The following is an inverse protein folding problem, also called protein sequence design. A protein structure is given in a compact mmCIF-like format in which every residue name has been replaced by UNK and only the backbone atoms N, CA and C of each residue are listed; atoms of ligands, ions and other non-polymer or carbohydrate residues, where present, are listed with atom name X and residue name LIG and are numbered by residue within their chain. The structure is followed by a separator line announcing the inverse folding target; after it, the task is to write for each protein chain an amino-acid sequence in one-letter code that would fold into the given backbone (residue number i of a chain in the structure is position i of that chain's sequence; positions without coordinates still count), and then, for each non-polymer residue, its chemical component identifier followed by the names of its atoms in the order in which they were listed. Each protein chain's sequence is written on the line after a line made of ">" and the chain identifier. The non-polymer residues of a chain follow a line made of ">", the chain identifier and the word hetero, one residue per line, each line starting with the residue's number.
data_IF_793876452922
#
_entry.id   IF_793876452922
#
_cell.length_a   1.000
_cell.length_b   1.000
_cell.length_c   1.000
_cell.angle_alpha   90.00
_cell.angle_beta   90.00
_cell.angle_gamma   90.00
#
_symmetry.space_group_name_H-M   'P 1'
#
loop_
_entity.id
_entity.type
_entity.pdbx_description
1 polymer ?
#
# COMPACT_ATOMS: atom_id res chain seq x y z
N UNK A 1 -16.07 0.60 -0.55
CA UNK A 1 -15.46 -0.17 -0.03
C UNK A 1 -14.86 0.18 0.74
N UNK A 2 -14.63 1.12 1.62
CA UNK A 2 -13.89 2.01 2.65
C UNK A 2 -13.86 1.17 4.32
N UNK A 3 -12.73 0.95 5.04
CA UNK A 3 -13.26 0.02 6.01
C UNK A 3 -12.15 0.95 6.78
N UNK A 4 -13.01 1.42 8.21
CA UNK A 4 -12.12 2.48 9.02
C UNK A 4 -10.89 1.44 9.89
N UNK A 5 -9.68 1.79 9.78
CA UNK A 5 -8.61 0.87 11.12
C UNK A 5 -8.86 1.69 12.28
N UNK A 6 -8.31 2.48 12.38
CA UNK A 6 -7.93 3.62 13.33
C UNK A 6 -8.26 5.17 12.82
N UNK A 7 -8.88 6.12 14.07
CA UNK A 7 -8.86 6.98 13.89
C UNK A 7 -9.13 7.77 12.35
N UNK A 8 -8.24 8.68 11.31
CA UNK A 8 -8.62 9.04 10.51
C UNK A 8 -7.48 8.14 9.33
N UNK A 9 -7.05 6.92 9.63
CA UNK A 9 -6.82 5.68 8.70
C UNK A 9 -7.88 4.67 8.16
N UNK A 10 -7.91 4.49 7.14
CA UNK A 10 -8.89 3.16 6.59
C UNK A 10 -8.69 2.88 5.56
N UNK A 11 -8.96 0.96 5.41
CA UNK A 11 -8.65 0.55 4.38
C UNK A 11 -9.26 0.38 3.10
N UNK A 12 -8.51 0.36 1.97
CA UNK A 12 -9.21 0.24 0.66
C UNK A 12 -8.85 -0.29 -0.26
N UNK A 13 -8.18 -1.38 0.14
CA UNK A 13 -7.54 -2.52 -1.00
C UNK A 13 -8.56 -3.66 -1.14
N UNK A 14 -8.44 -5.02 -1.69
CA UNK A 14 -8.93 -5.86 -2.25
C UNK A 14 -8.92 -6.84 -1.19
N UNK A 15 -10.13 -8.08 -1.00
CA UNK A 15 -10.32 -9.21 -0.49
C UNK A 15 -10.35 -10.01 -1.88
N UNK A 16 -9.35 -11.12 -1.91
CA UNK A 16 -8.93 -12.06 -2.91
C UNK A 16 -9.04 -13.53 -2.26
N UNK A 17 -10.77 -14.38 -2.42
CA UNK A 17 -11.46 -15.31 -1.87
C UNK A 17 -11.12 -16.53 -2.83
N UNK A 18 -10.46 -16.34 -4.11
CA UNK A 18 -10.48 -17.25 -5.17
C UNK A 18 -8.98 -17.57 -5.35
N UNK A 19 -7.71 -16.43 -4.42
CA UNK A 19 -6.67 -16.88 -4.92
C UNK A 19 -6.07 -18.03 -4.57
N UNK A 20 -5.91 -19.20 -5.17
CA UNK A 20 -4.97 -20.16 -5.09
C UNK A 20 -3.27 -20.38 -5.29
N UNK A 21 -2.75 -19.37 -6.09
CA UNK A 21 -1.54 -19.46 -6.54
C UNK A 21 -0.84 -17.70 -6.36
N UNK A 22 0.27 -18.19 -5.99
CA UNK A 22 0.84 -16.63 -5.75
C UNK A 22 2.72 -16.68 -6.61
N UNK A 23 2.66 -15.56 -7.16
CA UNK A 23 4.55 -15.70 -7.82
C UNK A 23 4.58 -17.00 -9.06
N UNK A 24 3.20 -17.06 -9.83
CA UNK A 24 3.21 -18.40 -10.69
C UNK A 24 2.32 -19.58 -9.94
N UNK A 25 3.27 -20.65 -9.98
CA UNK A 25 2.52 -21.94 -9.23
C UNK A 25 3.71 -21.81 -8.04
N UNK A 26 4.97 -20.73 -7.55
CA UNK A 26 5.92 -21.09 -6.31
C UNK A 26 5.36 -21.42 -5.37
N UNK A 27 3.64 -20.52 -5.16
CA UNK A 27 3.37 -20.60 -3.65
C UNK A 27 2.15 -21.09 -3.74
N UNK A 28 1.72 -22.12 -3.06
CA UNK A 28 -0.04 -22.47 -3.23
C UNK A 28 -1.20 -21.56 -1.92
N UNK A 29 -1.90 -21.21 -2.42
CA UNK A 29 -2.84 -20.60 -1.31
C UNK A 29 -3.84 -21.05 -0.81
N UNK A 30 -4.16 -21.49 0.28
CA UNK A 30 -5.50 -22.42 0.57
C UNK A 30 -6.64 -21.66 1.23
N UNK A 31 -6.74 -20.46 1.46
CA UNK A 31 -7.15 -19.96 2.12
C UNK A 31 -7.63 -18.04 1.46
N UNK A 32 -7.37 -18.01 0.49
CA UNK A 32 -7.10 -16.47 -0.26
C UNK A 32 -6.40 -15.42 0.35
N UNK A 33 -6.13 -14.61 -0.04
CA UNK A 33 -5.09 -13.36 0.22
C UNK A 33 -5.95 -12.27 0.59
N UNK A 34 -5.25 -10.81 0.46
CA UNK A 34 -6.15 -9.86 0.38
C UNK A 34 -4.64 -8.79 -0.01
N UNK A 35 -5.11 -7.73 -0.89
CA UNK A 35 -3.67 -6.98 -1.04
C UNK A 35 -4.58 -5.46 -0.14
N UNK A 36 -3.36 -4.96 1.01
CA UNK A 36 -3.65 -4.02 1.25
C UNK A 36 -2.98 -2.34 1.18
N UNK A 37 -4.42 -1.54 0.92
CA UNK A 37 -3.87 -0.09 0.65
C UNK A 37 -4.43 0.39 1.62
N UNK A 38 -4.30 1.73 2.15
CA UNK A 38 -4.46 2.95 3.47
C UNK A 38 -4.67 4.16 2.99
N UNK A 39 -5.69 4.61 3.31
CA UNK A 39 -5.90 5.90 3.08
C UNK A 39 -5.73 7.12 4.29
N UNK A 40 -4.80 7.89 4.38
CA UNK A 40 -4.70 8.04 5.43
C UNK A 40 -5.45 10.30 5.32
N UNK A 41 -6.24 10.05 5.98
CA UNK A 41 -6.55 11.88 5.89
C UNK A 41 -6.46 12.40 7.27
N UNK A 42 -5.49 13.60 7.32
CA UNK A 42 -5.48 14.24 7.85
C UNK A 42 -5.27 15.73 7.51
N UNK A 43 -4.39 16.52 7.97
CA UNK A 43 -4.31 18.11 7.28
C UNK A 43 -4.21 17.63 5.56
N UNK A 44 -3.15 16.90 5.07
CA UNK A 44 -2.65 15.94 4.30
C UNK A 44 -3.32 14.37 4.05
N UNK A 45 -3.70 14.47 2.69
CA UNK A 45 -4.22 13.11 2.16
C UNK A 45 -3.01 12.26 1.91
N UNK A 46 -2.98 11.00 2.27
CA UNK A 46 -1.93 10.25 1.64
C UNK A 46 -2.50 8.76 1.79
N UNK A 47 -1.89 8.07 0.08
CA UNK A 47 -2.18 7.04 -0.24
C UNK A 47 -0.66 5.78 0.52
N UNK A 48 -1.08 4.95 1.30
CA UNK A 48 -0.18 3.92 1.45
C UNK A 48 -0.20 2.66 0.52
N UNK A 49 0.22 2.55 -0.43
CA UNK A 49 0.52 1.39 -1.52
C UNK A 49 -0.82 1.34 -2.28
N UNK A 50 -0.94 0.09 -3.12
CA UNK A 50 -1.95 -0.05 -3.96
C UNK A 50 -2.39 -1.09 -4.08
N UNK A 51 -3.21 -2.00 -5.02
CA UNK A 51 -3.12 -3.61 -5.00
C UNK A 51 -2.97 -3.91 -6.43
N UNK A 52 -3.09 -5.33 -6.43
CA UNK A 52 -2.60 -6.48 -7.80
C UNK A 52 -2.75 -5.52 -9.07
N UNK A 53 -1.71 -6.06 -10.11
CA UNK A 53 -2.39 -5.14 -11.38
C UNK A 53 -3.47 -5.58 -12.08
N UNK A 54 -3.75 -7.06 -11.69
CA UNK A 54 -5.06 -7.68 -12.58
C UNK A 54 -6.45 -6.80 -11.71
N UNK A 55 -6.33 -6.01 -10.47
CA UNK A 55 -7.50 -5.68 -9.87
C UNK A 55 -7.23 -4.29 -10.04
N UNK A 56 -5.77 -3.44 -10.79
CA UNK A 56 -6.16 -2.37 -10.80
C UNK A 56 -7.10 -1.05 -10.84
N UNK A 57 -7.56 -1.83 -12.50
CA UNK A 57 -8.62 -1.01 -12.67
C UNK A 57 -10.04 -0.37 -11.86
N UNK A 58 -10.23 -1.76 -11.25
CA UNK A 58 -11.06 -1.87 -10.18
C UNK A 58 -10.88 -1.42 -8.84
N UNK A 59 -9.99 -0.86 -8.45
CA UNK A 59 -9.05 -0.34 -7.10
C UNK A 59 -9.32 1.07 -8.02
N UNK A 60 -9.11 1.66 -9.08
CA UNK A 60 -9.34 2.88 -9.48
C UNK A 60 -10.60 3.59 -9.13
N UNK A 61 -11.43 2.58 -10.09
CA UNK A 61 -13.09 3.13 -9.99
C UNK A 61 -13.63 3.04 -8.66
N UNK A 62 -13.17 2.13 -7.19
CA UNK A 62 -13.63 2.06 -6.00
C UNK A 62 -12.99 3.44 -5.38
N UNK A 63 -11.87 4.00 -5.45
CA UNK A 63 -10.78 5.00 -5.31
C UNK A 63 -11.57 6.35 -5.44
N UNK A 64 -12.68 6.49 -6.61
CA UNK A 64 -12.93 7.48 -7.01
C UNK A 64 -13.99 7.95 -6.33
N UNK A 65 -14.55 6.18 -5.86
CA UNK A 65 -16.04 6.76 -5.69
C UNK A 65 -15.66 7.00 -3.70
N UNK A 66 -14.58 7.03 -3.10
CA UNK A 66 -14.73 7.28 -1.55
C UNK A 66 -13.78 8.75 -1.55
N UNK A 67 -13.13 9.15 -2.38
CA UNK A 67 -12.48 10.21 -2.67
C UNK A 67 -12.42 11.15 -3.78
N UNK A 68 -11.73 12.73 -4.03
CA UNK A 68 -11.47 12.96 -5.41
C UNK A 68 -10.18 13.14 -5.32
N UNK A 69 -9.74 11.96 -6.37
CA UNK A 69 -8.21 11.58 -7.04
C UNK A 69 -7.71 13.03 -6.72
N UNK A 70 -7.70 14.12 -6.89
CA UNK A 70 -6.99 15.81 -6.90
C UNK A 70 -6.62 15.50 -5.25
N UNK A 71 -7.25 15.46 -4.50
CA UNK A 71 -7.22 15.77 -3.03
C UNK A 71 -5.90 15.01 -2.03
N UNK A 72 -5.43 13.99 -3.26
CA UNK A 72 -4.28 12.84 -2.76
C UNK A 72 -3.33 13.58 -3.34
N UNK A 73 -2.68 14.55 -1.48
CA UNK A 73 -1.17 15.04 -1.63
C UNK A 73 -0.22 14.31 -1.92
N UNK A 74 -0.14 13.39 -1.19
CA UNK A 74 0.99 12.13 -1.18
C UNK A 74 0.70 10.99 -1.87
N UNK A 75 1.30 10.01 -2.46
CA UNK A 75 1.44 8.30 -2.71
C UNK A 75 2.93 7.78 -1.89
N UNK A 76 2.74 6.80 -1.18
CA UNK A 76 3.53 6.19 -0.27
C UNK A 76 3.71 4.73 -0.88
N UNK A 77 5.00 4.21 -1.68
CA UNK A 77 5.12 2.95 -2.20
C UNK A 77 5.92 2.52 -0.96
N UNK A 78 5.67 1.49 -0.38
CA UNK A 78 6.41 0.72 0.42
C UNK A 78 7.39 -0.26 -0.35
N UNK A 79 6.80 -0.86 -0.79
CA UNK A 79 7.50 -1.95 -2.02
C UNK A 79 7.03 -1.79 -3.42
N UNK A 80 7.72 -2.20 -4.50
CA UNK A 80 7.57 -2.05 -5.76
C UNK A 80 6.99 -3.12 -6.53
N UNK A 81 6.53 -4.16 -5.81
CA UNK A 81 6.27 -5.51 -6.35
C UNK A 81 4.96 -5.23 -7.04
N UNK A 82 4.23 -6.33 -7.83
CA UNK A 82 3.20 -5.71 -8.74
C UNK A 82 1.93 -6.15 -8.31
N UNK A 83 1.70 -6.88 -6.83
CA UNK A 83 0.63 -7.15 -5.76
C UNK A 83 0.77 -5.90 -5.19
N UNK A 84 1.54 -5.04 -4.72
CA UNK A 84 1.20 -3.94 -4.33
C UNK A 84 1.04 -2.13 -5.01
N UNK A 85 1.96 -2.43 -6.28
CA UNK A 85 2.08 -1.55 -6.99
C UNK A 85 1.67 -1.87 -8.17
N UNK A 86 0.75 -2.36 -8.52
CA UNK A 86 0.30 -2.69 -9.58
C UNK A 86 -1.42 -1.99 -10.05
N UNK A 87 -1.71 -1.31 -9.27
CA UNK A 87 -2.96 -0.16 -9.74
C UNK A 87 -2.48 0.88 -9.78
N UNK A 88 -0.56 1.53 -9.65
CA UNK A 88 0.10 2.68 -9.85
C UNK A 88 -0.01 3.00 -11.33
N UNK A 89 0.43 1.96 -12.15
CA UNK A 89 -0.52 2.72 -12.97
C UNK A 89 -1.71 3.08 -13.82
N UNK A 90 -2.04 2.73 -13.46
CA UNK A 90 -3.84 3.74 -13.63
C UNK A 90 -4.61 4.70 -12.52
N UNK A 91 -3.81 4.96 -11.22
CA UNK A 91 -3.61 5.97 -10.40
C UNK A 91 -3.22 7.52 -11.36
N UNK A 92 -1.89 7.00 -11.56
CA UNK A 92 -1.26 7.78 -12.48
C UNK A 92 -1.62 8.43 -13.56
N UNK A 93 -2.41 7.86 -14.56
CA UNK A 93 -2.78 8.34 -15.45
C UNK A 93 -4.11 9.52 -15.25
N UNK A 94 -4.85 9.73 -13.93
CA UNK A 94 -5.48 10.51 -13.27
C UNK A 94 -4.86 11.29 -12.71
N UNK A 95 -3.82 11.33 -11.97
CA UNK A 95 -2.85 12.38 -10.95
C UNK A 95 -1.37 12.24 -11.14
N UNK A 96 -1.10 12.26 -12.62
CA UNK A 96 1.07 12.33 -13.04
C UNK A 96 1.16 12.77 -12.22
N UNK A 97 1.04 14.35 -11.69
CA UNK A 97 1.86 14.96 -10.75
C UNK A 97 1.86 14.88 -9.22
N UNK A 98 1.46 13.53 -8.80
CA UNK A 98 1.33 13.62 -7.78
C UNK A 98 2.64 13.13 -6.79
N UNK A 99 3.25 13.36 -5.88
CA UNK A 99 4.10 13.31 -5.65
C UNK A 99 4.80 11.62 -4.86
N UNK A 100 5.46 10.79 -5.17
CA UNK A 100 5.18 9.42 -4.79
C UNK A 100 7.09 9.60 -3.81
N UNK A 101 6.53 9.04 -2.69
CA UNK A 101 7.91 8.64 -1.06
C UNK A 101 8.02 7.31 -1.68
N UNK A 102 9.18 6.99 -1.87
CA UNK A 102 9.83 5.62 -2.10
C UNK A 102 11.12 5.47 -1.68
N UNK A 103 12.01 4.34 -1.64
CA UNK A 103 13.31 4.51 -1.64
C UNK A 103 14.00 4.55 -2.94
N UNK A 104 15.78 4.59 -2.71
CA UNK A 104 16.08 4.73 -4.05
C UNK A 104 16.21 3.66 -4.99
N UNK A 105 15.80 2.19 -4.24
CA UNK A 105 15.68 1.05 -4.78
C UNK A 105 14.03 0.95 -5.24
N UNK A 106 13.38 1.30 -5.06
CA UNK A 106 11.71 1.46 -5.30
C UNK A 106 12.16 1.93 -6.39
N UNK A 107 12.35 3.31 -6.92
CA UNK A 107 12.85 4.20 -7.88
C UNK A 107 13.45 3.49 -9.12
N UNK A 108 13.94 2.63 -9.06
CA UNK A 108 14.60 1.76 -10.17
C UNK A 108 13.56 0.19 -10.38
N UNK A 109 13.11 -0.21 -9.35
CA UNK A 109 12.18 -1.17 -9.34
C UNK A 109 10.67 -1.12 -9.98
N UNK A 110 10.35 0.27 -9.81
CA UNK A 110 8.77 0.97 -10.22
C UNK A 110 9.46 1.64 -11.69
N UNK A 111 10.35 1.79 -11.92
CA UNK A 111 11.25 2.10 -13.43
C UNK A 111 11.15 1.39 -14.31
N UNK A 112 11.87 0.14 -13.65
CA UNK A 112 12.19 -1.16 -14.34
C UNK A 112 10.92 -1.59 -14.91
N UNK A 113 9.94 -2.23 -14.02
CA UNK A 113 8.45 -2.75 -14.02
C UNK A 113 7.75 -1.61 -15.02
N UNK A 114 6.99 -0.56 -15.17
CA UNK A 114 6.28 0.31 -15.61
C UNK A 114 6.98 1.27 -16.54
N UNK A 115 8.25 1.75 -16.94
CA UNK A 115 8.91 2.23 -17.64
C UNK A 115 8.09 3.79 -17.49
N UNK A 116 8.11 4.42 -16.23
CA UNK A 116 7.71 5.86 -16.19
C UNK A 116 8.70 6.69 -15.39
N UNK A 117 8.81 7.70 -15.74
CA UNK A 117 8.83 8.64 -14.91
C UNK A 117 8.57 9.48 -13.97
N UNK A 118 7.82 8.87 -12.96
CA UNK A 118 6.83 10.18 -12.47
C UNK A 118 7.42 10.74 -11.38
N UNK A 119 6.82 11.48 -10.52
CA UNK A 119 7.75 12.27 -9.48
C UNK A 119 7.52 11.60 -8.01
N UNK A 120 9.34 10.93 -8.06
CA UNK A 120 9.79 10.16 -7.14
C UNK A 120 10.36 10.82 -6.28
N UNK A 121 10.22 10.96 -4.93
CA UNK A 121 10.72 11.74 -3.53
C UNK A 121 11.52 10.17 -3.13
N UNK A 122 12.58 10.48 -3.02
CA UNK A 122 13.35 9.24 -2.47
C UNK A 122 13.60 9.93 -0.95
N UNK A 123 13.28 8.50 0.19
CA UNK A 123 13.07 8.51 1.23
C UNK A 123 14.64 7.38 2.07
N UNK A 124 14.44 7.93 2.96
CA UNK A 124 15.63 7.02 4.03
C UNK A 124 14.97 6.64 5.64
N UNK A 125 16.14 5.97 6.18
CA UNK A 125 15.24 5.71 7.74
C UNK A 125 15.79 6.84 7.93
N UNK A 126 14.68 7.16 9.20
CA UNK A 126 14.32 8.23 9.87
C UNK A 126 13.76 9.21 9.04
N UNK A 127 13.91 9.73 7.66
CA UNK A 127 13.24 10.48 7.20
C UNK A 127 11.65 11.13 7.63
N UNK A 128 10.86 11.87 7.38
CA UNK A 128 10.13 12.11 8.13
C UNK A 128 8.68 13.00 7.47
N UNK A 129 8.05 12.65 6.99
CA UNK A 129 6.69 13.21 6.18
C UNK A 129 6.00 13.87 7.15
N UNK A 130 5.85 15.21 6.96
CA UNK A 130 4.29 15.67 8.01
C UNK A 130 2.75 15.40 7.42
N UNK A 131 2.07 14.94 7.97
CA UNK A 131 0.83 15.18 7.41
C UNK A 131 -0.21 15.72 8.24
N UNK A 132 0.43 16.92 8.64
CA UNK A 132 -0.74 17.68 9.56
C UNK A 132 -1.07 17.45 10.91
N UNK A 133 -2.22 17.84 11.75
CA UNK A 133 -2.83 17.95 13.29
C UNK A 133 -1.57 16.95 14.17
N UNK A 134 0.00 17.37 13.74
CA UNK A 134 1.05 16.84 14.59
C UNK A 134 1.15 15.51 14.36
N UNK A 135 0.88 15.37 13.48
CA UNK A 135 0.85 13.50 12.94
C UNK A 135 2.07 13.59 11.74
N UNK A 136 3.09 12.10 11.43
CA UNK A 136 3.85 12.39 10.30
C UNK A 136 4.20 10.88 10.35
N UNK A 137 4.18 10.73 8.84
CA UNK A 137 5.20 9.65 8.44
C UNK A 137 6.57 9.53 9.16
N UNK A 138 7.01 8.33 9.76
CA UNK A 138 8.50 7.84 9.64
C UNK A 138 8.95 6.98 8.80
N UNK A 139 10.04 7.10 7.62
CA UNK A 139 10.11 6.30 6.92
C UNK A 139 11.37 4.89 6.95
N UNK A 140 11.35 3.63 7.16
CA UNK A 140 12.36 2.76 7.73
C UNK A 140 12.69 1.71 6.23
N UNK A 141 13.63 2.39 6.12
CA UNK A 141 14.32 1.08 5.06
C UNK A 141 14.29 0.05 5.37
N UNK A 142 13.95 -1.05 4.73
CA UNK A 142 13.29 -2.84 5.01
C UNK A 142 14.22 -3.68 4.02
N UNK A 143 15.73 -3.15 3.64
CA UNK A 143 16.22 -3.87 2.48
C UNK A 143 16.30 -5.45 2.59
N UNK A 144 16.02 -6.02 1.66
CA UNK A 144 16.25 -7.57 1.22
C UNK A 144 15.13 -8.22 2.49
N UNK A 145 13.87 -7.46 2.67
CA UNK A 145 12.55 -8.12 3.62
C UNK A 145 11.13 -7.30 2.64
N UNK A 146 11.16 -8.29 1.59
CA UNK A 146 12.14 -9.52 0.88
C UNK A 146 12.75 -8.71 -0.56
N UNK A 147 12.38 -7.54 -0.45
CA UNK A 147 13.20 -7.17 -2.20
C UNK A 147 14.06 -5.97 -1.86
N UNK A 148 14.47 -5.62 -2.99
CA UNK A 148 16.00 -4.46 -2.46
C UNK A 148 15.35 -2.93 -1.91
N UNK A 149 14.29 -2.88 -2.98
CA UNK A 149 12.92 -1.94 -2.59
C UNK A 149 12.53 -1.36 -1.21
N UNK A 150 12.29 -2.46 -0.39
CA UNK A 150 11.22 -2.76 0.55
C UNK A 150 11.66 -2.00 2.01
N UNK A 151 10.76 -0.94 2.48
CA UNK A 151 10.13 -0.01 3.74
C UNK A 151 9.17 -0.04 4.13
N UNK A 152 9.39 0.03 5.59
CA UNK A 152 8.14 0.22 6.16
C UNK A 152 7.61 2.13 6.74
N UNK A 153 6.43 2.71 6.43
CA UNK A 153 6.27 3.82 6.93
C UNK A 153 5.30 3.85 8.13
N UNK A 154 5.79 3.95 9.87
CA UNK A 154 5.19 4.58 10.82
C UNK A 154 4.49 6.27 10.82
N UNK A 155 3.26 5.72 11.19
CA UNK A 155 2.43 7.12 11.38
C UNK A 155 2.42 7.13 13.14
N UNK A 156 2.92 8.69 13.44
CA UNK A 156 2.82 9.07 14.94
C UNK A 156 1.68 9.15 14.79
N UNK A 157 1.26 9.68 16.46
CA UNK A 157 0.33 9.71 17.26
C UNK A 157 -0.72 8.03 17.01
N UNK A 158 -1.34 7.98 15.95
CA UNK A 158 -1.78 6.62 16.23
C UNK A 158 -1.12 5.27 15.93
N UNK A 159 -0.01 5.72 16.28
CA UNK A 159 0.93 4.39 16.71
C UNK A 159 0.59 3.07 15.35
N UNK A 160 0.86 3.58 14.33
CA UNK A 160 0.21 2.43 12.80
C UNK A 160 1.86 2.26 11.95
N UNK A 161 1.97 0.52 12.04
CA UNK A 161 3.13 0.58 11.47
C UNK A 161 2.60 -0.47 9.74
N UNK A 162 2.53 0.76 8.61
CA UNK A 162 2.97 -0.20 7.53
C UNK A 162 3.55 -0.79 7.09
N UNK A 163 3.87 -2.40 7.38
CA UNK A 163 4.48 -2.44 7.18
C UNK A 163 4.78 -3.63 5.54
N UNK A 164 4.09 -3.65 4.95
CA UNK A 164 4.22 -3.93 3.37
C UNK A 164 3.99 -5.75 3.93
N UNK A 165 4.84 -6.01 3.14
CA UNK A 165 5.29 -7.55 3.22
C UNK A 165 5.43 -8.12 4.75
N UNK A 166 6.31 -7.60 5.36
CA UNK A 166 6.74 -7.78 6.59
C UNK A 166 5.57 -8.14 7.50
N UNK A 167 5.17 -9.07 8.12
CA UNK A 167 4.11 -9.59 9.32
C UNK A 167 2.92 -9.83 8.68
N UNK A 168 2.69 -10.20 7.03
CA UNK A 168 1.83 -10.05 6.50
C UNK A 168 1.33 -11.79 6.48
N UNK A 169 0.36 -12.35 5.92
CA UNK A 169 -0.14 -13.72 5.39
C UNK A 169 -1.22 -13.77 4.65
N UNK A 170 -1.28 -14.73 3.67
CA UNK A 170 -1.87 -15.37 2.44
C UNK A 170 -3.13 -15.68 3.62
N UNK A 171 -4.42 -14.87 3.45
CA UNK A 171 -5.87 -15.11 4.31
C UNK A 171 -6.37 -14.36 4.02
N UNK A 172 -7.43 -14.53 3.14
CA UNK A 172 -8.49 -13.89 2.95
C UNK A 172 -10.07 -13.93 4.61
N UNK A 173 -9.90 -12.78 4.80
CA UNK A 173 -10.91 -12.54 6.20
C UNK A 173 -11.49 -10.63 5.92
N UNK A 174 -13.20 -10.83 5.89
CA UNK A 174 -13.57 -9.83 5.92
C UNK A 174 -13.28 -8.83 6.95
N UNK A 175 -13.12 -9.09 8.51
CA UNK A 175 -12.80 -8.36 9.08
C UNK A 175 -11.62 -7.31 9.55
N UNK A 176 -10.80 -7.64 8.97
CA UNK A 176 -9.43 -7.14 8.82
C UNK A 176 -8.60 -7.41 9.83
N UNK A 177 -8.90 -7.63 10.88
CA UNK A 177 -8.48 -8.02 12.38
C UNK A 177 -8.05 -9.26 12.51
N UNK A 178 -6.93 -9.86 13.01
CA UNK A 178 -6.55 -11.17 13.16
C UNK A 178 -7.64 -11.97 14.78
N UNK A 179 -8.12 -10.72 15.44
CA UNK A 179 -9.07 -11.14 16.54
C UNK A 179 -10.46 -11.56 16.20
N UNK A 180 -10.52 -11.70 14.78
CA UNK A 180 -11.92 -11.42 14.29
C UNK A 180 -11.85 -12.52 13.58
N UNK A 181 -10.53 -13.17 13.18
CA UNK A 181 -10.48 -14.34 12.31
C UNK A 181 -10.58 -15.87 13.03
N UNK A 182 -11.20 -16.36 11.78
CA UNK A 182 -11.16 -18.22 12.37
C UNK A 182 -10.34 -18.51 13.33
N UNK A 183 -9.97 -18.97 14.32
CA UNK A 183 -8.76 -19.29 15.19
C UNK A 183 -8.38 -20.74 14.95
N UNK A 184 -9.53 -21.20 13.78
CA UNK A 184 -9.04 -23.15 13.53
C UNK A 184 -8.25 -22.90 11.78
N UNK A 185 -8.60 -21.55 11.41
CA UNK A 185 -7.98 -21.67 10.44
C UNK A 185 -6.83 -20.69 9.83
N UNK A 186 -6.56 -19.87 11.21
CA UNK A 186 -5.07 -18.96 11.65
C UNK A 186 -4.22 -20.04 12.43
#
# INVERSE_FOLDING_TARGET
>A
MRKKVKNNVSWIGFIDWELQEFHGSDYSIFNGSSQNAYLIEEEKTVLVDTIWKPHGEYFLDNLKQEIDLKDIDYIVVNHGEVDHSGALPALMREIPDTPIYCTANAVKSLKGQYHKDWNFNVVKTGDTLDVGNGKSLVFVEMRMLHWPDSMASYLTGDNILFSNDAFGQHFAVEELFNDLADPCLL
#
